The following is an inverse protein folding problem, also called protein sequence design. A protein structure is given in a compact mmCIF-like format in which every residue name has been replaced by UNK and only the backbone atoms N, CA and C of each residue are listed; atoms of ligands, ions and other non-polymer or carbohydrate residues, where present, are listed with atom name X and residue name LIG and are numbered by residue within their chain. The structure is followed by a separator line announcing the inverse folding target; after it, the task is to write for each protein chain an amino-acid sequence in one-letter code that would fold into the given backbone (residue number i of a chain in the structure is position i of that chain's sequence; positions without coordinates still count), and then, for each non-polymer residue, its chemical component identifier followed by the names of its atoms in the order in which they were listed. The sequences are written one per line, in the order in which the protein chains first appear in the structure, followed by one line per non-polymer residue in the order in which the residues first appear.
data_IF_735932236422
#
_entry.id   IF_735932236422
#
_cell.length_a   1.000
_cell.length_b   1.000
_cell.length_c   1.000
_cell.angle_alpha   90.00
_cell.angle_beta   90.00
_cell.angle_gamma   90.00
#
_symmetry.space_group_name_H-M   'P 1'
#
loop_
_entity.id
_entity.type
_entity.pdbx_description
1 polymer ?
#
# COMPACT_ATOMS: atom_id res chain seq x y z
N UNK A 1 -45.46 0.70 -58.14
CA UNK A 1 -44.84 -0.76 -59.53
C UNK A 1 -43.45 -1.92 -58.94
N UNK A 2 -43.87 -2.57 -57.61
CA UNK A 2 -43.71 -3.84 -57.84
C UNK A 2 -42.85 -4.39 -58.80
N UNK A 3 -42.05 -5.70 -58.29
CA UNK A 3 -42.17 -6.64 -57.01
C UNK A 3 -41.40 -8.25 -57.27
N UNK A 4 -40.69 -8.80 -56.79
CA UNK A 4 -40.22 -9.98 -56.43
C UNK A 4 -38.66 -9.76 -56.40
N UNK A 5 -38.24 -10.45 -55.26
CA UNK A 5 -38.31 -11.27 -54.57
C UNK A 5 -37.81 -12.90 -54.88
N UNK A 6 -37.04 -13.41 -54.20
CA UNK A 6 -36.72 -15.00 -54.30
C UNK A 6 -35.37 -15.17 -53.59
N UNK A 7 -35.64 -15.92 -51.79
CA UNK A 7 -35.35 -17.16 -51.17
C UNK A 7 -34.91 -18.17 -51.86
N UNK A 8 -33.99 -18.75 -50.93
CA UNK A 8 -33.88 -19.75 -50.37
C UNK A 8 -32.93 -19.83 -48.90
N UNK A 9 -33.65 -19.99 -47.73
CA UNK A 9 -33.58 -21.23 -46.85
C UNK A 9 -32.42 -22.10 -47.17
N UNK A 10 -31.46 -23.32 -45.85
CA UNK A 10 -31.99 -22.79 -44.59
C UNK A 10 -31.12 -23.87 -44.24
N UNK A 11 -30.51 -24.10 -42.84
CA UNK A 11 -30.23 -24.95 -41.43
C UNK A 11 -30.23 -24.60 -40.30
N UNK A 12 -30.94 -24.80 -39.56
CA UNK A 12 -30.82 -24.68 -38.28
C UNK A 12 -30.09 -25.91 -37.57
N UNK A 13 -29.62 -25.70 -36.45
CA UNK A 13 -29.17 -26.19 -35.53
C UNK A 13 -29.68 -25.78 -33.60
N UNK A 14 -30.89 -26.74 -33.26
CA UNK A 14 -31.17 -26.37 -31.74
C UNK A 14 -30.49 -27.21 -31.15
N UNK A 15 -30.27 -26.97 -30.14
CA UNK A 15 -30.20 -27.90 -28.69
C UNK A 15 -30.91 -27.45 -27.79
N UNK A 16 -31.76 -28.35 -27.44
CA UNK A 16 -33.37 -27.81 -26.58
C UNK A 16 -32.41 -28.28 -25.19
N UNK A 17 -33.65 -27.22 -24.37
CA UNK A 17 -33.40 -26.93 -22.37
C UNK A 17 -34.45 -28.60 -22.61
N UNK A 18 -34.11 -29.24 -21.73
CA UNK A 18 -35.27 -30.10 -20.54
C UNK A 18 -34.60 -30.59 -19.77
N UNK A 19 -35.49 -30.34 -18.33
CA UNK A 19 -35.06 -30.25 -16.69
C UNK A 19 -34.99 -31.63 -16.03
N UNK A 20 -34.20 -31.46 -15.10
CA UNK A 20 -34.58 -32.34 -13.71
C UNK A 20 -34.71 -33.83 -13.46
N UNK A 21 -34.04 -34.31 -12.61
CA UNK A 21 -34.73 -34.73 -11.26
C UNK A 21 -34.25 -34.30 -9.66
N UNK A 22 -34.88 -33.80 -8.81
CA UNK A 22 -35.06 -33.64 -7.49
C UNK A 22 -34.61 -34.55 -6.47
N UNK A 23 -33.72 -34.69 -5.73
CA UNK A 23 -33.88 -35.81 -4.03
C UNK A 23 -33.33 -35.48 -3.49
N UNK A 24 -33.70 -34.98 -2.45
CA UNK A 24 -33.67 -34.81 -0.98
C UNK A 24 -32.26 -35.07 -0.08
N UNK A 25 -31.16 -34.99 0.20
CA UNK A 25 -31.73 -34.93 1.99
C UNK A 25 -30.17 -34.74 3.09
N UNK A 26 -30.91 -33.82 3.92
CA UNK A 26 -29.94 -33.43 5.39
C UNK A 26 -28.28 -33.63 5.21
N UNK A 27 -28.03 -32.67 5.96
CA UNK A 27 -26.82 -32.13 7.16
C UNK A 27 -26.16 -31.19 7.37
N UNK A 28 -26.47 -30.71 8.27
CA UNK A 28 -25.75 -29.89 9.12
C UNK A 28 -24.75 -30.43 9.74
N UNK A 29 -22.92 -29.61 9.38
CA UNK A 29 -22.44 -30.06 10.38
C UNK A 29 -21.03 -29.66 9.32
N UNK A 30 -20.67 -27.91 10.38
CA UNK A 30 -19.43 -27.24 11.35
C UNK A 30 -18.35 -28.25 10.90
N UNK A 31 -17.17 -27.43 10.54
CA UNK A 31 -16.19 -27.53 11.00
C UNK A 31 -15.42 -26.06 10.83
N UNK A 32 -15.22 -25.20 11.97
CA UNK A 32 -13.60 -24.93 12.32
C UNK A 32 -12.60 -23.82 12.36
N UNK A 33 -12.47 -22.65 11.95
CA UNK A 33 -12.50 -21.92 12.98
C UNK A 33 -11.09 -22.32 13.51
N UNK A 34 -10.24 -21.34 13.37
CA UNK A 34 -8.77 -21.36 13.89
C UNK A 34 -8.51 -21.05 15.06
N UNK A 35 -7.53 -22.13 16.28
CA UNK A 35 -7.85 -21.83 17.87
C UNK A 35 -6.52 -20.78 18.08
N UNK A 36 -6.85 -20.42 19.24
CA UNK A 36 -5.47 -19.66 20.16
C UNK A 36 -4.99 -20.55 20.86
N UNK A 37 -3.82 -20.66 21.58
CA UNK A 37 -3.14 -21.00 22.48
C UNK A 37 -3.31 -20.69 23.86
N UNK A 38 -3.84 -21.56 24.65
CA UNK A 38 -4.39 -21.46 26.00
C UNK A 38 -3.27 -20.51 27.13
N UNK A 39 -3.66 -20.25 27.73
CA UNK A 39 -2.92 -19.69 29.33
C UNK A 39 -3.56 -21.04 30.67
N UNK A 40 -2.93 -20.88 31.37
CA UNK A 40 -2.31 -21.61 32.67
C UNK A 40 -3.62 -21.33 33.85
N UNK A 41 -3.73 -22.90 34.10
CA UNK A 41 -4.65 -23.01 35.00
C UNK A 41 -4.27 -23.32 36.79
N UNK A 42 -4.94 -22.93 37.47
CA UNK A 42 -4.76 -23.47 38.86
C UNK A 42 -6.01 -23.01 39.88
N UNK A 43 -6.78 -23.91 39.60
CA UNK A 43 -8.40 -23.85 40.02
C UNK A 43 -8.27 -24.17 41.92
N UNK A 44 -8.40 -23.58 42.83
CA UNK A 44 -8.63 -23.95 43.86
C UNK A 44 -9.82 -24.32 44.71
N UNK A 45 -10.30 -25.46 45.05
CA UNK A 45 -11.48 -26.40 45.55
C UNK A 45 -11.89 -26.26 46.93
N UNK A 46 -13.09 -25.79 47.59
CA UNK A 46 -14.12 -26.29 48.49
C UNK A 46 -13.87 -26.48 49.74
N UNK A 47 -14.44 -25.67 50.82
CA UNK A 47 -14.92 -25.68 52.09
C UNK A 47 -14.73 -26.22 53.00
N UNK A 48 -15.39 -25.67 54.23
CA UNK A 48 -14.56 -25.90 56.14
C UNK A 48 -15.28 -24.58 56.72
N UNK A 49 -16.42 -25.16 57.51
CA UNK A 49 -17.43 -24.81 58.66
C UNK A 49 -16.64 -24.72 59.76
N UNK A 50 -16.49 -23.86 60.73
CA UNK A 50 -15.96 -24.02 61.85
C UNK A 50 -15.97 -22.66 62.82
N UNK A 51 -16.77 -23.17 64.01
CA UNK A 51 -16.78 -22.05 65.48
C UNK A 51 -16.15 -21.84 66.65
N UNK A 52 -15.78 -20.88 66.88
CA UNK A 52 -15.63 -20.55 68.39
C UNK A 52 -14.27 -21.03 68.92
N UNK A 53 -14.04 -19.73 69.94
CA UNK A 53 -13.48 -19.62 71.11
C UNK A 53 -11.99 -19.65 71.34
N UNK A 54 -11.49 -18.51 71.88
CA UNK A 54 -10.26 -18.58 73.20
C UNK A 54 -8.68 -18.73 73.05
N UNK A 55 -7.83 -17.77 72.93
CA UNK A 55 -7.50 -17.66 74.31
C UNK A 55 -6.47 -16.32 74.03
N UNK A 56 -6.65 -15.67 75.24
CA UNK A 56 -5.91 -13.94 75.59
C UNK A 56 -4.34 -14.35 75.67
N UNK A 57 -3.57 -13.67 75.12
CA UNK A 57 -2.74 -12.64 76.29
C UNK A 57 -1.69 -11.55 75.87
N UNK A 58 -1.48 -10.75 76.84
CA UNK A 58 -0.33 -10.00 76.98
C UNK A 58 0.03 -8.71 75.65
N UNK A 59 -0.01 -7.77 75.54
CA UNK A 59 0.58 -6.46 75.36
C UNK A 59 2.16 -6.56 75.78
N UNK A 60 2.88 -5.66 75.20
CA UNK A 60 2.72 -4.06 75.36
C UNK A 60 3.13 -3.05 74.22
N UNK A 61 2.47 -1.90 74.05
CA UNK A 61 3.02 -0.87 73.15
C UNK A 61 3.94 -0.60 73.12
N UNK A 62 5.28 -0.38 72.19
CA UNK A 62 6.27 0.23 71.74
C UNK A 62 6.04 1.33 70.78
N UNK A 63 6.20 2.33 70.71
CA UNK A 63 6.46 3.43 70.09
C UNK A 63 7.80 3.28 69.25
N UNK A 64 7.88 3.24 68.04
CA UNK A 64 9.02 3.27 67.19
C UNK A 64 9.08 4.13 65.62
N UNK A 65 9.11 5.36 66.04
CA UNK A 65 9.23 5.74 64.55
C UNK A 65 10.38 5.18 63.98
N UNK A 66 9.42 4.63 62.45
CA UNK A 66 10.09 3.80 61.46
C UNK A 66 10.08 4.50 60.22
N UNK A 67 11.31 4.65 59.29
CA UNK A 67 11.68 5.74 58.66
C UNK A 67 10.98 5.65 57.33
N UNK A 68 10.27 6.78 56.94
CA UNK A 68 10.05 6.40 55.30
C UNK A 68 11.39 6.40 54.62
N UNK A 69 10.70 4.96 54.09
CA UNK A 69 11.17 4.08 53.28
C UNK A 69 10.84 5.14 51.44
N UNK A 70 11.92 5.08 50.87
CA UNK A 70 11.83 5.85 50.20
C UNK A 70 11.19 4.99 49.06
N UNK A 71 9.65 5.74 48.66
CA UNK A 71 8.91 4.84 47.83
C UNK A 71 10.05 5.16 46.06
N UNK A 72 10.10 4.39 45.62
CA UNK A 72 10.72 4.56 44.46
C UNK A 72 9.56 5.41 43.39
N UNK A 73 10.08 6.36 43.06
CA UNK A 73 9.47 7.37 42.12
C UNK A 73 9.57 6.69 41.06
N UNK A 74 8.16 5.74 40.51
CA UNK A 74 8.19 5.28 39.33
C UNK A 74 8.30 6.10 38.05
N UNK A 75 8.91 6.66 37.93
CA UNK A 75 9.40 7.65 36.52
C UNK A 75 8.54 6.52 35.09
N UNK A 76 7.66 6.99 35.32
CA UNK A 76 7.11 6.42 33.91
C UNK A 76 7.94 6.87 32.81
N UNK A 77 8.93 6.34 32.05
CA UNK A 77 9.14 6.53 30.73
C UNK A 77 8.38 7.25 30.13
N UNK A 78 8.30 8.79 29.48
CA UNK A 78 7.96 9.42 28.87
C UNK A 78 6.99 8.43 27.65
N UNK A 79 5.82 8.39 27.57
CA UNK A 79 5.15 7.91 26.62
C UNK A 79 5.22 8.19 25.51
N UNK A 80 5.69 7.42 24.71
CA UNK A 80 6.36 7.46 23.05
C UNK A 80 5.10 8.62 22.40
N UNK A 81 5.69 9.46 21.76
CA UNK A 81 5.07 10.02 20.62
C UNK A 81 4.11 8.91 19.76
N UNK A 82 2.52 9.17 18.84
CA UNK A 82 2.28 8.47 18.34
C UNK A 82 1.56 8.75 17.00
N UNK A 83 2.35 8.40 16.09
CA UNK A 83 1.25 8.73 14.54
C UNK A 83 0.77 7.86 14.13
N UNK A 84 -0.80 7.67 13.97
CA UNK A 84 -1.80 7.25 13.41
C UNK A 84 -1.71 7.70 11.86
N UNK A 85 -0.77 6.71 10.91
CA UNK A 85 -1.24 7.23 9.12
C UNK A 85 -3.00 6.45 8.76
N UNK A 86 -3.55 7.63 7.89
CA UNK A 86 -4.66 6.86 7.23
C UNK A 86 -3.65 6.26 5.63
N UNK A 87 -4.00 5.07 5.44
CA UNK A 87 -4.03 5.08 4.40
C UNK A 87 -4.96 5.17 3.37
N UNK A 88 -4.65 4.92 1.95
CA UNK A 88 -5.43 5.40 0.86
C UNK A 88 -5.43 5.37 -0.67
N UNK A 89 -6.09 4.85 -1.28
CA UNK A 89 -6.18 4.78 -2.87
C UNK A 89 -5.01 3.45 -3.27
N UNK A 90 -4.58 3.63 -4.16
CA UNK A 90 -4.31 2.27 -4.52
C UNK A 90 -2.78 1.73 -4.40
N UNK A 91 -1.63 0.92 -4.40
CA UNK A 91 -0.77 0.19 -3.20
C UNK A 91 0.75 1.19 -3.63
N UNK A 92 0.73 2.09 -4.82
CA UNK A 92 1.96 3.09 -5.02
C UNK A 92 1.56 3.94 -4.39
N UNK A 93 0.24 4.56 -3.65
CA UNK A 93 0.08 5.94 -3.06
C UNK A 93 -0.02 5.02 -1.71
N UNK A 94 -0.27 4.18 -1.12
CA UNK A 94 -0.13 3.69 -0.11
C UNK A 94 1.23 3.29 0.72
N UNK A 95 1.91 3.07 -0.25
CA UNK A 95 3.34 3.27 -0.24
C UNK A 95 3.96 4.76 -0.16
N UNK A 96 3.40 5.49 -0.81
CA UNK A 96 3.92 7.17 -0.70
C UNK A 96 3.23 7.59 0.90
N UNK A 97 2.18 7.05 1.04
CA UNK A 97 1.70 7.31 2.26
C UNK A 97 2.54 6.96 3.68
N UNK A 98 3.13 5.71 3.50
CA UNK A 98 3.59 4.78 4.81
C UNK A 98 5.13 5.56 4.49
N UNK A 99 5.66 5.51 3.66
CA UNK A 99 6.92 5.79 3.59
C UNK A 99 7.31 7.95 4.32
N UNK A 100 6.47 8.36 3.98
CA UNK A 100 6.01 9.65 4.65
C UNK A 100 5.88 9.94 5.81
N UNK A 101 5.08 9.17 6.62
CA UNK A 101 4.46 8.63 7.86
C UNK A 101 5.81 7.76 8.48
N UNK A 102 6.31 7.03 7.72
CA UNK A 102 7.58 5.82 8.39
C UNK A 102 8.41 6.83 8.43
N UNK A 103 9.17 8.02 8.04
CA UNK A 103 10.50 8.90 7.90
C UNK A 103 9.92 9.85 9.49
N UNK A 104 8.82 10.44 9.29
CA UNK A 104 8.23 11.22 10.23
C UNK A 104 8.16 10.85 11.63
N UNK A 105 7.76 9.46 11.84
CA UNK A 105 7.78 8.36 13.29
C UNK A 105 9.37 8.43 13.63
N UNK A 106 10.58 7.86 12.27
CA UNK A 106 11.43 7.43 12.94
C UNK A 106 12.05 8.48 13.59
N UNK A 107 11.79 10.08 12.81
CA UNK A 107 13.15 10.87 13.15
C UNK A 107 12.29 12.11 14.67
N UNK A 108 11.18 10.91 14.84
CA UNK A 108 10.55 11.54 16.56
C UNK A 108 10.47 10.58 17.62
N UNK A 109 10.99 9.66 16.88
CA UNK A 109 11.33 8.12 17.85
C UNK A 109 9.95 8.01 18.61
N UNK A 110 8.95 8.08 17.21
CA UNK A 110 7.11 7.81 17.60
C UNK A 110 6.70 6.38 16.99
N UNK A 111 5.75 5.81 17.81
CA UNK A 111 5.30 4.88 17.36
C UNK A 111 4.48 4.88 16.12
N UNK A 112 4.41 4.17 15.20
CA UNK A 112 3.75 4.63 13.78
C UNK A 112 2.39 3.47 14.24
N UNK A 113 1.24 4.12 13.83
CA UNK A 113 -0.10 3.06 13.87
C UNK A 113 -0.37 3.62 12.40
N UNK A 114 -1.05 2.25 11.98
CA UNK A 114 -1.76 1.71 10.48
C UNK A 114 -2.75 1.88 10.56
N UNK A 115 -3.32 2.81 9.73
CA UNK A 115 -5.20 2.88 9.92
C UNK A 115 -4.99 2.58 8.43
N UNK A 116 -5.76 1.25 8.50
CA UNK A 116 -5.59 0.24 7.14
C UNK A 116 -6.84 -0.34 6.58
N UNK A 117 -8.13 0.39 7.56
CA UNK A 117 -9.20 0.33 6.98
C UNK A 117 -10.52 1.99 6.63
N UNK A 118 -10.03 3.12 7.78
CA UNK A 118 -10.85 4.10 7.67
C UNK A 118 -10.48 4.63 6.11
N UNK A 119 -9.55 4.78 5.59
CA UNK A 119 -9.10 4.67 3.98
C UNK A 119 -10.17 4.59 2.87
N UNK A 120 -10.74 3.26 3.20
CA UNK A 120 -11.35 2.59 2.01
C UNK A 120 -12.42 2.16 2.32
N UNK A 121 -13.12 2.43 3.40
CA UNK A 121 -14.39 1.83 4.05
C UNK A 121 -15.55 2.40 3.16
N UNK A 122 -15.32 3.58 2.00
CA UNK A 122 -16.47 4.20 1.52
C UNK A 122 -15.44 4.10 0.03
N UNK A 123 -14.40 4.17 -0.18
CA UNK A 123 -14.07 3.71 -1.75
C UNK A 123 -14.64 3.32 -2.72
N UNK A 124 -16.20 3.80 -3.01
CA UNK A 124 -16.83 2.94 -4.14
C UNK A 124 -16.55 2.85 -5.01
N UNK A 125 -15.55 4.04 -5.90
CA UNK A 125 -15.28 4.79 -7.07
C UNK A 125 -13.72 3.68 -7.81
N UNK A 126 -13.10 3.53 -6.83
CA UNK A 126 -11.78 2.67 -7.26
C UNK A 126 -12.01 1.00 -6.54
N UNK A 127 -12.58 0.96 -5.16
CA UNK A 127 -12.38 0.13 -4.73
C UNK A 127 -11.53 -0.50 -3.92
N UNK A 128 -10.66 -0.03 -4.00
CA UNK A 128 -9.12 0.22 -3.14
C UNK A 128 -9.19 -0.44 -1.92
N UNK A 129 -8.11 -1.57 -1.29
CA UNK A 129 -7.90 -2.19 -0.48
C UNK A 129 -6.80 -1.86 0.37
N UNK A 130 -6.16 -2.47 1.48
CA UNK A 130 -5.19 -2.19 1.98
C UNK A 130 -4.10 -2.90 1.64
N UNK A 131 -3.13 -2.82 0.57
CA UNK A 131 -2.13 -3.27 -0.19
C UNK A 131 -0.98 -3.76 0.40
N UNK A 132 -0.44 -2.97 1.46
CA UNK A 132 0.82 -3.38 2.20
C UNK A 132 1.26 -4.23 2.94
N UNK A 133 0.50 -5.50 3.17
CA UNK A 133 0.62 -6.75 4.14
C UNK A 133 1.82 -7.71 3.10
N UNK A 134 2.11 -7.68 1.63
CA UNK A 134 3.19 -8.52 1.50
C UNK A 134 4.38 -8.21 1.88
N UNK A 135 4.20 -6.82 2.55
CA UNK A 135 6.27 -5.96 2.93
C UNK A 135 6.23 -6.52 4.12
N UNK A 136 7.41 -6.08 4.38
CA UNK A 136 8.08 -6.42 5.94
C UNK A 136 8.08 -5.34 6.37
N UNK A 137 7.10 -4.19 6.32
CA UNK A 137 7.08 -3.32 7.44
C UNK A 137 6.87 -3.27 8.61
N UNK A 138 7.25 -2.19 9.17
CA UNK A 138 7.40 -2.62 11.00
C UNK A 138 6.23 -1.17 11.11
N UNK A 139 5.02 -1.53 11.71
CA UNK A 139 3.72 -0.79 12.11
C UNK A 139 3.05 -1.14 12.98
N UNK A 140 2.59 -1.52 13.60
CA UNK A 140 0.85 -1.83 14.34
C UNK A 140 -0.23 -1.25 13.97
N UNK A 141 -1.08 -2.13 13.54
CA UNK A 141 -1.95 -1.43 12.82
C UNK A 141 -3.41 -0.89 13.90
N UNK A 142 -3.79 -0.34 13.27
CA UNK A 142 -4.89 0.66 14.21
C UNK A 142 -5.89 -0.10 15.13
N UNK A 143 -5.94 0.43 16.10
CA UNK A 143 -7.20 0.20 16.95
C UNK A 143 -8.76 0.53 17.09
N UNK A 144 -9.57 -0.11 17.29
CA UNK A 144 -10.91 1.33 16.77
C UNK A 144 -10.94 2.49 17.40
N UNK A 145 -10.33 2.99 18.84
CA UNK A 145 -10.24 4.46 18.81
C UNK A 145 -9.17 5.03 18.18
N UNK A 146 -8.13 4.73 17.36
CA UNK A 146 -7.49 5.19 16.54
C UNK A 146 -7.93 5.30 15.30
N UNK A 147 -8.79 4.86 14.93
CA UNK A 147 -9.72 4.58 13.64
C UNK A 147 -10.84 5.85 13.89
N UNK A 148 -10.83 6.03 15.01
CA UNK A 148 -11.86 7.69 15.57
C UNK A 148 -13.54 6.84 16.09
N UNK A 149 -13.71 5.19 16.23
CA UNK A 149 -14.94 4.65 16.29
C UNK A 149 -15.37 5.59 17.67
N UNK A 150 -16.33 5.41 17.65
CA UNK A 150 -17.47 5.50 16.58
C UNK A 150 -17.30 7.12 15.96
N UNK A 151 -18.56 7.10 15.05
CA UNK A 151 -18.60 8.27 14.00
C UNK A 151 -16.72 9.19 13.56
N UNK A 152 -15.99 8.58 13.01
CA UNK A 152 -14.91 8.28 12.69
C UNK A 152 -14.56 9.56 11.67
N UNK A 153 -16.28 9.65 10.45
CA UNK A 153 -16.45 11.06 9.77
C UNK A 153 -15.81 12.19 10.51
N UNK A 154 -17.08 12.23 11.52
CA UNK A 154 -17.51 13.54 12.27
C UNK A 154 -16.43 13.96 13.29
N UNK A 155 -16.07 12.99 13.70
CA UNK A 155 -14.35 13.20 14.82
C UNK A 155 -13.42 13.65 13.97
N UNK A 156 -13.05 13.25 12.59
CA UNK A 156 -12.10 13.35 11.63
C UNK A 156 -12.02 14.97 11.03
N UNK A 157 -13.30 14.99 10.97
CA UNK A 157 -13.86 16.38 10.31
C UNK A 157 -13.66 17.12 11.45
N UNK A 158 -14.03 17.34 12.64
CA UNK A 158 -13.50 17.84 13.90
C UNK A 158 -11.87 18.03 13.95
N UNK A 159 -11.46 17.12 13.78
CA UNK A 159 -9.93 17.46 14.43
C UNK A 159 -8.98 17.99 13.09
N UNK A 160 -9.23 17.73 11.95
CA UNK A 160 -9.37 19.10 10.84
C UNK A 160 -9.13 20.39 10.87
N UNK A 161 -10.13 20.59 10.87
CA UNK A 161 -11.20 21.89 11.91
C UNK A 161 -10.12 22.32 13.14
N UNK A 162 -10.09 21.81 14.02
CA UNK A 162 -9.22 22.58 15.07
C UNK A 162 -7.73 22.59 14.44
N UNK A 163 -7.18 21.36 13.59
CA UNK A 163 -5.55 21.69 13.21
C UNK A 163 -5.84 22.90 12.37
N UNK A 164 -6.34 22.89 11.76
CA UNK A 164 -6.52 24.15 10.83
C UNK A 164 -6.38 25.72 11.43
N UNK A 165 -6.84 25.79 12.60
CA UNK A 165 -6.71 26.59 14.01
C UNK A 165 -5.43 26.74 14.49
N UNK A 166 -5.01 25.71 14.50
CA UNK A 166 -3.43 25.51 15.39
C UNK A 166 -2.75 25.77 14.87
N UNK A 167 -1.22 26.62 15.67
CA UNK A 167 -0.10 26.46 14.94
C UNK A 167 0.63 25.08 14.92
N UNK A 168 1.40 24.93 13.48
CA UNK A 168 1.31 23.84 12.71
C UNK A 168 1.96 22.79 13.62
N UNK A 169 3.47 23.29 14.79
CA UNK A 169 3.29 22.31 15.52
C UNK A 169 2.71 21.62 16.62
N UNK A 170 1.69 22.50 17.06
CA UNK A 170 0.59 21.95 18.05
C UNK A 170 -0.71 20.91 17.36
N UNK A 171 -0.93 21.38 15.82
CA UNK A 171 -1.84 20.43 15.50
C UNK A 171 -1.76 18.99 15.71
N UNK A 172 -2.21 18.02 15.88
CA UNK A 172 -2.84 17.01 16.07
C UNK A 172 -3.43 15.97 15.22
N UNK A 173 -3.47 16.76 13.83
CA UNK A 173 -3.85 16.27 12.45
C UNK A 173 -3.14 16.89 11.43
N UNK A 174 -2.13 16.23 10.22
CA UNK A 174 -1.66 16.54 9.27
C UNK A 174 -2.26 16.00 8.23
N UNK A 175 -2.80 17.07 7.72
CA UNK A 175 -3.22 16.89 6.30
C UNK A 175 -2.12 17.20 5.03
N UNK A 176 -1.58 17.01 4.52
CA UNK A 176 -0.62 16.52 2.85
C UNK A 176 -2.34 16.75 1.82
N UNK A 177 -2.14 17.97 1.42
CA UNK A 177 -2.48 18.49 0.66
C UNK A 177 -2.05 17.69 -1.02
N UNK A 178 -2.95 16.93 -1.81
CA UNK A 178 -2.80 16.67 -2.77
C UNK A 178 -2.36 17.42 -4.00
N UNK A 179 -2.63 18.71 -4.37
CA UNK A 179 -2.21 19.83 -5.29
C UNK A 179 -1.58 20.78 -4.29
N UNK A 180 -0.21 21.44 -5.48
CA UNK A 180 0.45 22.94 -4.40
C UNK A 180 1.67 21.69 -4.95
N UNK A 181 3.00 22.94 -3.82
CA UNK A 181 4.40 22.95 -3.75
C UNK A 181 4.90 21.85 -2.62
N UNK A 182 5.68 21.05 -2.59
CA UNK A 182 6.44 20.55 -2.12
C UNK A 182 6.60 21.35 -0.33
N UNK A 183 6.01 20.48 0.50
CA UNK A 183 5.95 21.05 2.01
C UNK A 183 7.11 21.08 2.72
N UNK A 184 8.20 21.20 2.62
CA UNK A 184 9.49 21.19 3.40
C UNK A 184 9.46 21.40 4.80
N UNK A 185 8.53 22.12 5.66
CA UNK A 185 8.10 21.84 6.80
C UNK A 185 7.48 20.79 7.62
N UNK A 186 7.23 20.05 6.82
CA UNK A 186 6.92 18.42 7.03
C UNK A 186 7.92 17.86 7.48
N UNK A 187 9.23 18.38 7.16
CA UNK A 187 10.63 17.50 7.49
C UNK A 187 11.08 18.03 8.92
N UNK A 188 11.05 18.84 9.06
CA UNK A 188 10.66 20.08 10.48
C UNK A 188 9.98 19.39 11.75
N UNK A 189 8.81 18.62 11.45
CA UNK A 189 7.87 18.40 12.27
C UNK A 189 8.43 17.35 13.63
N UNK A 190 7.67 18.18 14.77
CA UNK A 190 8.35 17.58 15.72
C UNK A 190 6.73 17.02 16.32
N UNK A 191 6.40 15.49 16.98
CA UNK A 191 5.28 15.02 17.08
C UNK A 191 5.16 14.69 18.54
N UNK A 192 4.38 15.15 19.11
CA UNK A 192 3.82 15.27 20.97
C UNK A 192 2.21 14.01 20.76
N UNK A 193 2.09 13.50 21.45
CA UNK A 193 1.28 12.85 22.29
C UNK A 193 1.08 12.10 20.75
N UNK A 194 -0.18 12.06 20.55
CA UNK A 194 -1.03 10.86 19.35
C UNK A 194 -1.70 12.32 18.01
N UNK A 195 -0.71 11.88 16.92
CA UNK A 195 -1.20 12.57 15.74
C UNK A 195 -1.62 12.26 15.00
N UNK A 196 -1.92 12.56 14.26
CA UNK A 196 -3.12 12.08 12.58
C UNK A 196 -2.50 12.25 11.55
N UNK A 197 -1.93 11.23 10.32
CA UNK A 197 -1.11 12.22 9.09
C UNK A 197 -2.49 11.51 8.24
N UNK A 198 -2.94 12.37 6.81
CA UNK A 198 -3.41 11.58 5.72
C UNK A 198 -3.30 12.58 4.72
N UNK A 199 -3.20 12.16 3.69
CA UNK A 199 -2.98 12.73 2.65
C UNK A 199 -1.88 12.54 1.66
N UNK A 200 -1.68 12.82 0.39
CA UNK A 200 -0.19 12.21 -0.36
C UNK A 200 0.22 13.64 -1.15
N UNK A 201 1.26 13.88 -0.57
CA UNK A 201 2.27 14.46 -1.99
C UNK A 201 3.75 13.82 -2.30
N UNK A 202 3.33 13.01 -3.60
CA UNK A 202 4.41 11.69 -4.13
C UNK A 202 5.79 12.77 -3.90
N UNK A 203 6.94 12.45 -3.57
CA UNK A 203 8.16 12.60 -3.78
C UNK A 203 8.92 11.70 -2.69
N UNK A 204 10.39 11.46 -3.49
CA UNK A 204 11.04 10.90 -2.96
C UNK A 204 11.92 11.97 -1.22
N UNK A 205 11.77 13.21 -1.52
CA UNK A 205 12.41 14.16 -1.19
C UNK A 205 11.75 14.15 1.06
N UNK A 206 10.31 13.43 0.81
CA UNK A 206 9.92 13.38 2.53
C UNK A 206 10.83 12.35 3.16
N UNK A 207 11.38 11.31 2.32
CA UNK A 207 11.87 9.90 3.19
C UNK A 207 13.73 9.40 2.27
N UNK A 208 13.97 10.64 1.74
CA UNK A 208 15.40 10.30 1.20
C UNK A 208 16.06 9.86 2.26
N UNK A 209 16.28 10.78 3.29
CA UNK A 209 17.44 10.56 4.72
C UNK A 209 17.12 9.17 4.73
N UNK A 210 15.93 8.23 4.74
CA UNK A 210 15.99 6.76 5.43
C UNK A 210 15.82 6.10 4.59
N UNK A 211 16.12 6.33 3.21
CA UNK A 211 15.68 5.59 1.76
C UNK A 211 16.27 3.99 2.08
N UNK A 212 17.56 3.80 2.84
CA UNK A 212 17.70 2.23 3.31
C UNK A 212 16.28 1.47 4.47
N UNK A 213 16.31 2.54 5.17
CA UNK A 213 15.66 1.73 6.03
C UNK A 213 13.69 1.55 5.14
N UNK A 214 13.71 2.43 3.96
CA UNK A 214 12.28 2.28 3.24
C UNK A 214 12.59 1.36 2.61
N UNK A 215 13.68 0.74 1.72
CA UNK A 215 14.13 -0.38 1.01
C UNK A 215 13.85 -1.71 1.54
N UNK A 216 14.52 -1.59 3.21
CA UNK A 216 14.58 -2.58 3.67
C UNK A 216 12.99 -3.02 4.49
N UNK A 217 12.44 -1.65 4.72
CA UNK A 217 10.86 -2.90 4.74
C UNK A 217 9.86 -2.72 4.16
N UNK A 218 10.12 -2.09 2.93
CA UNK A 218 9.43 -2.52 1.27
C UNK A 218 10.00 -4.10 0.81
N UNK A 219 11.22 -4.68 1.21
CA UNK A 219 11.41 -5.89 1.32
C UNK A 219 9.91 -6.49 0.90
N UNK A 220 9.98 -7.92 0.15
CA UNK A 220 8.86 -8.55 0.08
C UNK A 220 9.28 -9.78 1.12
N UNK A 221 7.80 -9.73 2.28
CA UNK A 221 7.89 -10.41 3.56
C UNK A 221 8.47 -12.47 3.04
N UNK A 222 7.83 -12.80 1.91
CA UNK A 222 7.65 -13.98 1.06
C UNK A 222 8.42 -14.04 0.22
N UNK A 223 9.08 -15.11 -0.14
CA UNK A 223 9.70 -15.77 -1.33
C UNK A 223 8.99 -15.20 -2.76
N UNK A 224 9.30 -15.27 -4.06
CA UNK A 224 8.13 -14.79 -4.95
C UNK A 224 8.02 -16.23 -5.11
N UNK A 225 6.06 -16.34 -5.55
CA UNK A 225 5.51 -17.76 -6.26
C UNK A 225 6.12 -18.15 -6.99
N UNK A 226 6.24 -19.97 -6.91
CA UNK A 226 7.06 -20.38 -7.86
C UNK A 226 6.59 -20.15 -9.43
N UNK A 227 5.80 -19.91 -9.37
CA UNK A 227 4.85 -19.15 -10.86
C UNK A 227 5.64 -18.54 -11.55
N UNK A 228 6.41 -17.22 -10.54
CA UNK A 228 7.09 -16.06 -11.29
C UNK A 228 8.89 -16.12 -11.60
N UNK A 229 9.03 -17.41 -10.86
CA UNK A 229 10.50 -17.88 -11.49
C UNK A 229 10.83 -17.99 -12.46
N UNK A 230 10.02 -18.51 -13.26
CA UNK A 230 10.79 -18.52 -14.92
C UNK A 230 11.03 -16.90 -15.42
N UNK A 231 9.92 -16.26 -14.88
CA UNK A 231 10.05 -14.98 -15.24
C UNK A 231 11.22 -13.86 -14.72
N UNK A 232 11.26 -14.51 -13.70
CA UNK A 232 12.29 -13.77 -12.44
C UNK A 232 13.85 -14.27 -13.44
N UNK A 233 14.37 -15.87 -14.17
CA UNK A 233 15.32 -15.98 -14.30
C UNK A 233 15.55 -15.71 -15.92
N UNK A 234 14.65 -15.27 -16.28
CA UNK A 234 13.92 -14.32 -17.80
C UNK A 234 15.19 -13.08 -17.66
N UNK A 235 14.12 -12.33 -16.88
CA UNK A 235 14.58 -10.90 -16.34
C UNK A 235 16.15 -10.94 -16.07
N UNK A 236 16.47 -11.66 -15.08
CA UNK A 236 17.97 -11.68 -14.79
C UNK A 236 19.16 -12.09 -15.85
N UNK A 237 18.53 -12.88 -16.91
CA UNK A 237 19.27 -13.22 -18.11
C UNK A 237 19.39 -12.39 -19.37
N UNK A 238 18.84 -11.15 -19.19
CA UNK A 238 18.38 -10.19 -20.38
C UNK A 238 18.56 -8.77 -19.82
N UNK A 239 18.90 -7.73 -20.96
CA UNK A 239 19.26 -6.40 -20.41
C UNK A 239 17.75 -5.96 -20.56
N UNK A 240 16.62 -6.21 -19.59
CA UNK A 240 15.27 -6.28 -19.29
C UNK A 240 15.13 -4.51 -18.64
N UNK A 241 13.49 -4.14 -19.34
CA UNK A 241 13.74 -3.18 -19.61
C UNK A 241 12.05 -3.20 -18.31
N UNK A 242 11.90 -3.27 -17.83
CA UNK A 242 10.49 -2.79 -17.62
C UNK A 242 9.38 -2.02 -18.21
N UNK A 243 8.17 -1.84 -18.85
CA UNK A 243 7.25 -0.92 -19.50
C UNK A 243 6.35 -1.21 -18.52
N UNK A 244 5.64 0.02 -18.09
CA UNK A 244 4.10 -0.42 -17.34
C UNK A 244 3.44 0.90 -18.43
N UNK A 245 2.28 0.21 -18.96
CA UNK A 245 1.15 1.05 -19.55
C UNK A 245 0.29 1.13 -18.66
N UNK A 246 -0.48 1.82 -18.15
CA UNK A 246 -1.57 2.54 -17.27
C UNK A 246 -3.18 2.76 -18.17
N UNK A 247 -4.09 2.38 -18.02
CA UNK A 247 -5.04 3.02 -18.53
C UNK A 247 -6.02 3.22 -17.30
N UNK A 248 -6.19 4.53 -17.03
CA UNK A 248 -6.91 5.16 -16.39
C UNK A 248 -8.84 5.57 -16.70
N UNK A 249 -8.86 6.02 -18.33
CA UNK A 249 -10.41 5.45 -18.78
C UNK A 249 -10.15 4.80 -19.97
N UNK A 250 -11.24 4.35 -20.40
CA UNK A 250 -11.82 3.09 -21.37
C UNK A 250 -12.81 4.14 -22.51
N UNK A 251 -12.82 5.27 -22.18
CA UNK A 251 -13.88 5.82 -23.14
C UNK A 251 -12.99 6.71 -24.36
N UNK A 252 -13.07 6.60 -25.85
CA UNK A 252 -12.09 7.07 -26.05
C UNK A 252 -12.44 8.90 -26.59
N UNK A 253 -13.24 9.14 -26.03
CA UNK A 253 -13.57 11.08 -25.86
C UNK A 253 -12.81 11.77 -24.49
N UNK A 254 -12.00 10.71 -23.70
CA UNK A 254 -11.45 11.28 -22.60
C UNK A 254 -9.98 11.00 -22.60
N UNK A 255 -9.35 11.08 -23.81
CA UNK A 255 -7.81 10.71 -23.10
C UNK A 255 -6.76 11.63 -22.20
N UNK A 256 -7.36 12.91 -22.16
CA UNK A 256 -6.54 13.86 -21.09
C UNK A 256 -5.68 12.80 -20.35
N UNK A 257 -5.80 11.45 -19.51
CA UNK A 257 -5.30 11.31 -18.57
C UNK A 257 -4.27 9.99 -18.46
N UNK A 258 -4.40 9.22 -19.72
CA UNK A 258 -3.79 8.60 -20.43
C UNK A 258 -2.22 9.07 -21.04
N UNK A 259 -0.91 8.15 -21.21
CA UNK A 259 -0.12 8.52 -21.50
C UNK A 259 0.08 8.55 -23.22
N UNK A 260 0.65 9.40 -23.88
CA UNK A 260 0.77 9.61 -25.49
C UNK A 260 1.40 8.79 -25.88
N UNK A 261 1.08 7.42 -27.12
CA UNK A 261 2.17 6.32 -27.24
C UNK A 261 3.20 6.96 -28.21
N UNK A 262 3.49 8.11 -28.10
CA UNK A 262 4.55 9.08 -28.59
C UNK A 262 5.21 9.24 -27.35
N UNK A 263 5.13 9.30 -26.31
CA UNK A 263 5.80 8.96 -25.12
C UNK A 263 6.93 7.63 -25.72
N UNK A 264 5.73 6.71 -25.34
CA UNK A 264 6.57 5.43 -25.42
C UNK A 264 7.71 5.32 -26.69
N UNK A 265 7.11 5.49 -27.65
CA UNK A 265 8.01 5.65 -28.63
C UNK A 265 9.42 6.44 -28.83
N UNK A 266 9.54 7.69 -27.99
CA UNK A 266 10.65 8.39 -27.68
C UNK A 266 11.43 7.58 -26.52
N UNK A 267 10.72 6.49 -25.51
CA UNK A 267 11.32 6.57 -24.54
C UNK A 267 12.05 5.32 -24.92
N UNK A 268 11.61 4.21 -26.03
CA UNK A 268 12.11 2.93 -26.71
C UNK A 268 13.08 3.31 -27.33
N UNK A 269 13.26 4.65 -28.33
CA UNK A 269 14.43 4.96 -29.12
C UNK A 269 15.40 5.28 -27.97
N UNK A 270 14.97 6.10 -26.48
CA UNK A 270 15.53 6.26 -25.18
C UNK A 270 16.41 5.43 -25.13
N UNK A 271 16.11 4.58 -24.91
CA UNK A 271 16.71 2.89 -24.24
C UNK A 271 17.37 2.45 -25.56
N UNK A 272 16.65 2.15 -26.52
CA UNK A 272 17.91 1.62 -27.53
C UNK A 272 18.94 2.04 -27.84
N UNK A 273 19.15 3.68 -27.97
CA UNK A 273 19.97 4.34 -27.75
C UNK A 273 21.35 4.13 -27.08
N UNK A 274 20.88 3.34 -25.47
CA UNK A 274 21.87 3.36 -24.36
C UNK A 274 21.93 1.67 -24.38
N UNK A 275 21.28 1.10 -25.07
CA UNK A 275 21.12 -0.64 -24.33
C UNK A 275 21.17 -1.70 -25.60
N UNK A 276 21.78 -2.16 -25.57
CA UNK A 276 22.14 -3.33 -26.47
C UNK A 276 20.86 -3.95 -26.71
N UNK A 277 20.62 -4.63 -27.41
CA UNK A 277 19.20 -5.88 -27.94
C UNK A 277 18.30 -5.43 -26.29
N UNK A 278 18.11 -4.88 -25.94
CA UNK A 278 16.61 -4.56 -24.75
C UNK A 278 15.38 -5.72 -25.16
N UNK A 279 15.17 -6.28 -23.96
CA UNK A 279 14.08 -7.11 -23.76
C UNK A 279 12.83 -6.40 -22.99
N UNK A 280 11.47 -5.77 -23.65
CA UNK A 280 10.75 -5.08 -22.71
C UNK A 280 9.71 -6.16 -21.90
N UNK A 281 9.39 -5.76 -20.73
CA UNK A 281 8.11 -6.75 -19.75
C UNK A 281 7.27 -5.63 -19.93
N UNK A 282 6.26 -5.86 -20.23
CA UNK A 282 4.86 -5.08 -20.53
C UNK A 282 4.37 -5.42 -19.62
N UNK A 283 4.01 -4.37 -18.17
CA UNK A 283 2.97 -4.17 -17.42
C UNK A 283 1.43 -3.42 -17.21
N UNK A 284 0.92 -4.04 -17.08
CA UNK A 284 -0.70 -3.13 -17.18
C UNK A 284 -1.79 -3.60 -16.53
N UNK A 285 -2.69 -3.04 -16.08
CA UNK A 285 -3.74 -3.89 -15.84
C UNK A 285 -4.56 -4.42 -17.25
N UNK A 286 -4.59 -3.88 -18.55
CA UNK A 286 -4.65 -4.95 -19.48
C UNK A 286 -3.40 -5.33 -20.45
N UNK A 287 -2.43 -6.10 -20.12
CA UNK A 287 -1.26 -6.12 -20.53
C UNK A 287 -1.44 -6.91 -22.23
N UNK A 288 -2.56 -7.76 -22.53
CA UNK A 288 -2.70 -8.12 -23.96
C UNK A 288 -2.76 -7.01 -25.01
N UNK A 289 -3.62 -5.86 -24.38
CA UNK A 289 -4.08 -4.96 -25.05
C UNK A 289 -3.13 -3.56 -24.85
N UNK A 290 -2.49 -3.31 -23.85
CA UNK A 290 -1.02 -2.43 -23.48
C UNK A 290 -0.15 -3.26 -25.01
N UNK A 291 0.27 -4.27 -25.08
CA UNK A 291 1.66 -4.50 -26.09
C UNK A 291 0.82 -4.86 -27.26
N UNK A 292 -0.57 -4.54 -27.56
CA UNK A 292 -0.80 -4.21 -28.59
C UNK A 292 -0.71 -3.02 -29.34
N UNK A 293 -1.40 -1.74 -28.52
CA UNK A 293 -1.10 -0.15 -28.41
C UNK A 293 0.01 0.20 -28.70
N UNK A 294 0.79 -0.51 -27.88
CA UNK A 294 2.48 -0.37 -27.75
C UNK A 294 3.20 -0.13 -28.96
N UNK A 295 2.94 -1.08 -29.82
CA UNK A 295 2.95 -1.65 -31.30
C UNK A 295 4.54 -1.83 -31.45
N UNK A 296 5.04 -2.57 -30.76
CA UNK A 296 6.27 -3.02 -29.94
C UNK A 296 7.52 -3.41 -32.36
N UNK A 297 7.01 -3.10 -33.12
CA UNK A 297 7.99 -3.29 -34.43
C UNK A 297 8.98 -3.97 -34.17
N UNK A 298 9.28 -5.06 -33.86
CA UNK A 298 9.85 -5.97 -34.25
C UNK A 298 11.38 -6.18 -32.99
N UNK A 299 10.68 -5.25 -31.71
CA UNK A 299 11.22 -5.47 -30.94
C UNK A 299 11.01 -6.72 -29.50
N UNK A 300 12.06 -7.11 -29.03
CA UNK A 300 11.91 -8.58 -27.67
C UNK A 300 11.38 -8.30 -26.94
N UNK A 301 9.97 -8.60 -26.92
CA UNK A 301 9.49 -8.71 -25.55
C UNK A 301 8.23 -9.66 -25.20
N UNK A 302 8.48 -9.30 -23.63
CA UNK A 302 7.21 -10.46 -22.86
C UNK A 302 6.14 -9.60 -22.21
N UNK A 303 5.02 -10.45 -22.26
CA UNK A 303 3.35 -9.76 -21.94
C UNK A 303 3.74 -10.45 -20.50
N UNK A 304 3.66 -9.73 -19.37
CA UNK A 304 2.98 -10.32 -18.06
C UNK A 304 2.02 -9.94 -17.32
N UNK A 305 1.36 -11.35 -17.39
CA UNK A 305 -0.22 -11.49 -16.89
C UNK A 305 -0.40 -12.71 -15.89
N UNK A 306 -0.56 -11.88 -14.76
CA UNK A 306 -0.72 -12.38 -13.74
C UNK A 306 -2.38 -12.64 -13.74
N UNK A 307 -2.79 -13.52 -13.81
CA UNK A 307 -4.33 -13.60 -13.64
C UNK A 307 -4.85 -12.73 -12.67
N UNK A 308 -6.16 -11.69 -13.38
CA UNK A 308 -6.45 -10.38 -12.33
C UNK A 308 -7.23 -10.26 -10.88
N UNK A 309 -5.72 -11.27 -10.12
CA UNK A 309 -6.35 -11.74 -9.10
C UNK A 309 -5.71 -10.00 -7.71
N UNK A 310 -6.79 -9.77 -7.39
CA UNK A 310 -5.72 -8.82 -6.11
C UNK A 310 -4.03 -9.25 -5.49
N UNK A 311 -3.74 -10.15 -5.85
CA UNK A 311 -2.71 -10.61 -5.17
C UNK A 311 -1.41 -10.73 -6.62
N UNK A 312 -1.98 -9.98 -7.81
CA UNK A 312 -0.72 -10.08 -8.65
C UNK A 312 -0.44 -8.65 -8.51
N UNK A 313 -0.86 -8.06 -7.87
CA UNK A 313 0.05 -6.36 -8.06
C UNK A 313 1.15 -6.11 -7.21
N UNK A 314 1.47 -7.06 -6.17
CA UNK A 314 2.71 -7.42 -5.50
C UNK A 314 3.57 -8.00 -6.77
N UNK A 315 3.37 -8.97 -6.81
CA UNK A 315 4.09 -9.77 -8.02
C UNK A 315 4.67 -8.94 -9.44
N UNK A 316 4.20 -8.75 -9.52
CA UNK A 316 4.33 -7.20 -10.82
C UNK A 316 5.26 -5.98 -10.15
N UNK A 317 5.22 -5.89 -9.07
CA UNK A 317 6.08 -4.49 -8.44
C UNK A 317 6.94 -5.66 -8.21
N UNK A 318 6.85 -6.69 -7.79
CA UNK A 318 8.48 -7.60 -7.58
C UNK A 318 9.49 -7.83 -8.72
N UNK A 319 8.59 -8.54 -9.77
CA UNK A 319 9.29 -8.35 -11.23
C UNK A 319 9.80 -7.10 -11.68
N UNK A 320 8.82 -5.97 -11.61
CA UNK A 320 9.60 -4.97 -11.97
C UNK A 320 10.90 -3.90 -11.54
N UNK A 321 10.73 -4.51 -9.97
CA UNK A 321 11.74 -4.12 -9.34
C UNK A 321 12.71 -5.10 -9.82
N UNK A 322 13.10 -6.31 -10.01
CA UNK A 322 14.04 -6.69 -10.59
C UNK A 322 14.60 -6.93 -12.21
N UNK A 323 13.69 -6.43 -12.96
CA UNK A 323 14.25 -5.71 -14.22
C UNK A 323 15.27 -4.64 -14.38
N UNK A 324 16.42 -4.98 -15.13
CA UNK A 324 17.19 -3.78 -15.13
C UNK A 324 17.18 -2.31 -15.11
N UNK A 325 16.03 -2.10 -16.22
CA UNK A 325 15.84 -0.84 -16.09
C UNK A 325 14.56 -0.48 -16.54
N UNK A 326 13.85 0.90 -16.29
CA UNK A 326 12.87 0.72 -16.25
C UNK A 326 11.84 2.31 -17.11
N UNK A 327 10.69 1.66 -18.20
CA UNK A 327 9.71 3.15 -18.54
C UNK A 327 8.71 3.04 -17.71
N UNK A 328 8.29 3.83 -16.92
CA UNK A 328 7.27 4.23 -15.96
C UNK A 328 6.10 4.86 -16.84
N UNK A 329 5.12 4.86 -16.59
CA UNK A 329 3.49 5.49 -16.76
C UNK A 329 3.59 6.71 -16.09
N UNK A 330 2.57 7.11 -15.51
CA UNK A 330 2.08 8.67 -14.99
C UNK A 330 1.52 8.16 -13.63
N UNK A 331 2.05 6.90 -12.78
CA UNK A 331 1.66 6.22 -12.04
C UNK A 331 2.20 5.75 -10.86
N UNK A 332 2.30 6.18 -10.13
CA UNK A 332 2.54 5.72 -8.41
C UNK A 332 3.13 4.59 -8.05
N UNK A 333 2.40 3.07 -8.73
CA UNK A 333 2.78 2.43 -8.91
C UNK A 333 4.05 1.66 -9.80
N UNK A 334 4.39 2.69 -11.15
CA UNK A 334 5.45 2.35 -11.75
C UNK A 334 6.47 2.94 -11.42
N UNK A 335 6.32 4.32 -10.39
CA UNK A 335 7.46 5.16 -9.67
C UNK A 335 7.85 4.10 -8.59
N UNK A 336 7.36 3.19 -8.09
CA UNK A 336 7.75 2.33 -7.11
C UNK A 336 8.36 1.40 -7.20
N UNK A 337 7.85 0.65 -8.38
CA UNK A 337 8.77 -0.53 -9.60
C UNK A 337 10.46 -0.28 -9.70
N UNK A 338 9.93 1.54 -10.47
CA UNK A 338 11.42 1.51 -10.57
C UNK A 338 12.12 1.92 -9.19
N UNK A 339 12.19 2.65 -8.54
CA UNK A 339 12.79 3.20 -7.64
C UNK A 339 13.20 1.67 -6.47
N UNK A 340 12.36 1.23 -6.22
CA UNK A 340 12.92 -0.24 -5.83
C UNK A 340 13.87 -0.63 -6.37
N UNK A 341 13.84 -0.84 -7.52
CA UNK A 341 14.76 -1.40 -8.60
C UNK A 341 16.04 -0.83 -8.53
N UNK A 342 16.51 -0.02 -8.03
CA UNK A 342 17.78 0.90 -7.73
C UNK A 342 18.39 0.03 -6.44
N UNK A 343 18.82 -0.71 -6.73
CA UNK A 343 19.85 -1.75 -5.51
C UNK A 343 21.16 -1.13 -6.27
N UNK A 344 22.13 -1.32 -5.61
CA UNK A 344 23.32 -0.85 -5.61
C UNK A 344 24.58 -1.50 -6.72
N UNK A 345 25.67 -0.70 -7.43
CA UNK A 345 26.22 -1.33 -8.14
C UNK A 345 25.76 -1.07 -9.49
N UNK A 346 24.89 -1.01 -9.81
CA UNK A 346 24.46 -0.68 -11.47
C UNK A 346 23.86 0.30 -11.85
N UNK A 347 23.88 1.10 -12.72
CA UNK A 347 23.50 2.09 -13.44
C UNK A 347 22.12 2.04 -13.87
N UNK A 348 21.30 1.88 -13.40
CA UNK A 348 19.42 1.79 -13.83
C UNK A 348 19.49 3.25 -14.77
N UNK A 349 18.87 2.46 -15.85
CA UNK A 349 18.27 3.58 -16.79
C UNK A 349 17.07 3.55 -16.53
N UNK A 350 16.19 4.87 -16.54
CA UNK A 350 14.73 5.04 -15.81
C UNK A 350 14.31 6.09 -16.92
N UNK A 351 13.51 5.68 -17.13
CA UNK A 351 12.53 6.86 -18.76
C UNK A 351 11.67 7.13 -17.62
N UNK A 352 11.01 8.14 -17.62
CA UNK A 352 9.61 9.17 -16.99
C UNK A 352 9.22 9.65 -17.79
N UNK A 353 7.38 10.04 -17.54
CA UNK A 353 6.88 11.23 -18.50
C UNK A 353 6.86 12.23 -17.86
N UNK A 354 7.45 13.41 -18.09
CA UNK A 354 7.07 15.22 -17.90
C UNK A 354 5.99 15.22 -17.21
N UNK A 355 5.84 15.46 -16.33
CA UNK A 355 4.81 15.75 -15.06
C UNK A 355 4.33 17.13 -15.62
N UNK A 356 5.05 17.96 -16.31
CA UNK A 356 4.52 19.01 -17.05
C UNK A 356 3.49 19.09 -18.44
N UNK A 357 3.82 17.78 -18.77
CA UNK A 357 2.86 17.31 -19.91
C UNK A 357 1.28 17.24 -19.74
N UNK A 358 1.64 16.56 -18.48
CA UNK A 358 -0.06 16.13 -18.05
C UNK A 358 -0.38 16.29 -16.48
N UNK A 359 -0.55 18.00 -16.66
CA UNK A 359 -1.08 18.59 -15.11
C UNK A 359 -2.18 18.26 -14.48
N UNK A 360 -3.11 17.85 -14.70
CA UNK A 360 -4.39 17.22 -14.80
C UNK A 360 -4.17 15.98 -13.68
N UNK A 361 -3.08 15.31 -13.97
CA UNK A 361 -3.23 13.92 -13.09
C UNK A 361 -2.85 13.92 -11.39
N UNK A 362 -2.34 14.69 -10.73
CA UNK A 362 -2.45 15.42 -9.53
C UNK A 362 -0.78 14.99 -9.62
N UNK A 363 -0.37 14.50 -10.31
CA UNK A 363 1.16 14.35 -10.83
C UNK A 363 2.19 15.29 -11.27
N UNK A 364 1.58 16.53 -10.56
CA UNK A 364 2.20 17.85 -11.43
C UNK A 364 3.22 18.20 -10.40
N UNK A 365 3.85 17.74 -9.49
CA UNK A 365 4.84 18.15 -8.48
C UNK A 365 6.56 17.92 -9.05
N UNK A 366 6.87 18.74 -9.53
CA UNK A 366 8.18 18.95 -9.95
C UNK A 366 9.31 17.64 -8.95
N UNK A 367 9.03 17.69 -7.87
CA UNK A 367 9.86 16.51 -7.16
C UNK A 367 9.41 15.30 -6.53
N UNK A 368 8.20 15.12 -7.77
CA UNK A 368 7.78 13.56 -8.04
C UNK A 368 9.48 12.49 -8.66
N UNK A 369 9.31 13.13 -9.56
CA UNK A 369 10.36 12.57 -10.47
C UNK A 369 11.90 12.84 -10.22
N UNK A 370 12.59 11.85 -9.31
CA UNK A 370 13.78 12.25 -9.39
C UNK A 370 15.15 12.43 -10.20
N UNK A 371 15.66 13.58 -9.74
CA UNK A 371 16.35 13.92 -10.82
C UNK A 371 17.68 13.51 -11.56
N UNK A 372 17.78 11.68 -11.03
CA UNK A 372 18.55 11.17 -11.72
C UNK A 372 17.65 10.24 -13.17
N UNK A 373 16.49 10.01 -12.77
CA UNK A 373 15.42 9.56 -13.91
C UNK A 373 15.81 10.50 -15.62
N UNK A 374 15.61 9.89 -16.40
CA UNK A 374 15.21 10.74 -17.81
C UNK A 374 13.62 11.04 -17.98
N UNK A 375 13.35 12.39 -17.97
CA UNK A 375 12.33 12.80 -18.33
C UNK A 375 11.95 12.96 -19.68
N UNK A 376 11.22 12.54 -20.61
CA UNK A 376 10.45 12.87 -21.64
C UNK A 376 9.03 13.46 -21.72
#
# INVERSE_FOLDING_TARGET
MASSALRSRASRAMWVLRPAPCGSCSARCRQRAWERPEVYDRTFDKHGRGCADSMRSNAPAKSIFGKAHDMPLIIRSPKKATLVVRLSGGLGNQMFIYAVARRLAAVNDAELVVDDWSGFARDVVYGSKYALAPFSISARMANRSERLFPFERLRRYIKKRLARKAAFDKAKYILIQKAGAFESQLLDRRLKGVTFIEGIRASEDYFKDIEDLIRQEYAFATPPEPADEPLLQLIAGVPSVAVHFRWFKTSETDNATNLDLGYYEKAFAYVESRIDAPHYFIFSDRPAEAAQALALHGRKFTVVDHASSASSMHRDLRLMSHCRHAIIANSTFSWWGAWLGESGDSVRLVVAPDPRNYPEMGWSSEKLIPHRWKRL
#
